data_IF_476295398560
#
_entry.id   IF_476295398560
#
_cell.length_a   1.000
_cell.length_b   1.000
_cell.length_c   1.000
_cell.angle_alpha   90.00
_cell.angle_beta   90.00
_cell.angle_gamma   90.00
#
_symmetry.space_group_name_H-M   'P 1'
#
loop_
_entity.id
_entity.type
_entity.pdbx_description
1 polymer ?
#
# COMPACT_ATOMS: atom_id res chain seq x y z
N UNK A 1 0.51 -7.61 59.24
CA UNK A 1 -0.19 -8.62 58.32
C UNK A 1 0.74 -8.31 57.07
N UNK A 2 0.61 -9.04 56.09
CA UNK A 2 0.61 -8.86 54.91
C UNK A 2 -0.55 -8.38 54.04
N UNK A 3 -0.08 -7.53 52.60
CA UNK A 3 -1.27 -7.14 52.06
C UNK A 3 -1.76 -8.16 51.37
N UNK A 4 -2.72 -8.41 50.81
CA UNK A 4 -3.52 -9.21 49.58
C UNK A 4 -2.92 -8.79 48.47
N UNK A 5 -2.06 -9.70 47.42
CA UNK A 5 -2.01 -9.20 45.86
C UNK A 5 -2.96 -8.63 44.68
N UNK A 6 -2.54 -7.72 44.56
CA UNK A 6 -3.32 -7.05 43.47
C UNK A 6 -4.75 -8.33 42.42
N UNK A 7 -5.93 -7.49 42.52
CA UNK A 7 -6.12 -7.99 41.76
C UNK A 7 -6.41 -7.74 40.16
N UNK A 8 -5.73 -8.89 39.06
CA UNK A 8 -5.73 -8.87 38.06
C UNK A 8 -7.01 -8.87 37.47
N UNK A 9 -7.77 -7.57 37.24
CA UNK A 9 -8.63 -7.97 36.66
C UNK A 9 -9.47 -7.30 35.64
N UNK A 10 -10.19 -8.79 35.17
CA UNK A 10 -10.05 -8.97 33.61
C UNK A 10 -9.73 -8.18 32.42
N UNK A 11 -8.38 -8.73 31.99
CA UNK A 11 -8.00 -7.89 30.89
C UNK A 11 -9.07 -8.81 29.65
N UNK A 12 -9.86 -8.21 28.53
CA UNK A 12 -10.31 -8.99 27.61
C UNK A 12 -9.25 -10.41 27.14
N UNK A 13 -9.65 -11.54 26.95
CA UNK A 13 -8.97 -13.11 26.64
C UNK A 13 -8.53 -12.78 25.49
N UNK A 14 -8.76 -11.84 24.71
CA UNK A 14 -8.08 -11.53 23.11
C UNK A 14 -6.71 -10.95 23.25
N UNK A 15 -6.41 -10.16 24.46
CA UNK A 15 -4.87 -9.93 24.69
C UNK A 15 -3.63 -10.87 24.75
N UNK A 16 -4.34 -12.29 24.70
CA UNK A 16 -3.36 -13.26 24.68
C UNK A 16 -3.78 -14.53 24.32
N UNK A 17 -4.06 -14.07 22.60
CA UNK A 17 -3.89 -15.21 21.57
C UNK A 17 -2.72 -14.81 20.90
N UNK A 18 -2.01 -15.86 20.52
CA UNK A 18 -1.49 -15.92 19.43
C UNK A 18 -1.29 -17.41 18.64
N UNK A 19 -0.80 -16.79 17.35
CA UNK A 19 0.04 -18.23 16.69
C UNK A 19 1.25 -18.58 16.88
N UNK A 20 1.54 -20.48 16.60
CA UNK A 20 3.09 -20.98 16.33
C UNK A 20 3.24 -20.74 15.39
N UNK A 21 4.21 -20.62 14.58
CA UNK A 21 4.96 -20.84 13.41
C UNK A 21 6.16 -21.13 13.54
N UNK A 22 6.54 -22.03 13.57
CA UNK A 22 7.88 -22.86 13.21
C UNK A 22 8.49 -23.27 14.50
N UNK A 23 7.73 -22.84 15.79
CA UNK A 23 8.12 -22.79 16.66
C UNK A 23 8.30 -21.75 17.66
N UNK A 24 8.34 -19.99 16.58
CA UNK A 24 7.91 -18.93 16.81
C UNK A 24 6.26 -18.57 17.31
N UNK A 25 6.37 -18.16 18.68
CA UNK A 25 5.02 -17.87 18.86
C UNK A 25 4.87 -16.09 18.84
N UNK A 26 3.90 -15.90 17.95
CA UNK A 26 3.96 -14.44 17.40
C UNK A 26 2.07 -13.96 17.97
N UNK A 27 2.01 -12.91 18.78
CA UNK A 27 1.06 -12.64 19.59
C UNK A 27 0.06 -11.99 18.52
N UNK A 28 -1.12 -11.78 18.38
CA UNK A 28 -1.73 -11.14 17.89
C UNK A 28 -2.30 -9.86 18.09
N UNK A 29 -1.84 -9.61 19.03
CA UNK A 29 -1.64 -8.29 19.60
C UNK A 29 -0.57 -7.20 18.82
N UNK A 30 0.99 -7.99 18.24
CA UNK A 30 1.71 -7.47 18.15
C UNK A 30 1.83 -7.30 16.69
N UNK A 31 0.92 -8.60 15.80
CA UNK A 31 0.33 -8.58 14.82
C UNK A 31 -0.63 -7.14 14.00
N UNK A 32 -1.33 -7.07 15.34
CA UNK A 32 -2.27 -5.37 14.82
C UNK A 32 -1.49 -4.45 14.72
N UNK A 33 -0.52 -4.86 15.69
CA UNK A 33 0.10 -3.47 16.05
C UNK A 33 1.28 -2.99 14.58
N UNK A 34 1.79 -4.12 14.34
CA UNK A 34 2.56 -4.55 13.09
C UNK A 34 1.75 -3.66 11.91
N UNK A 35 0.34 -4.17 11.59
CA UNK A 35 -0.33 -3.93 10.31
C UNK A 35 -0.39 -2.86 10.89
N UNK A 36 -1.31 -1.85 11.57
CA UNK A 36 -1.36 -0.60 12.03
C UNK A 36 -0.15 0.63 11.82
N UNK A 37 1.01 -0.17 12.26
CA UNK A 37 2.39 0.73 11.67
C UNK A 37 2.80 0.96 9.97
N UNK A 38 2.87 -0.54 9.59
CA UNK A 38 2.72 -0.49 8.00
C UNK A 38 1.90 0.44 7.12
N UNK A 39 0.08 0.44 8.00
CA UNK A 39 -0.70 1.46 7.32
C UNK A 39 -0.40 3.19 7.55
N UNK A 40 0.25 3.29 8.66
CA UNK A 40 0.88 4.31 9.36
C UNK A 40 1.89 5.10 8.21
N UNK A 41 3.00 3.93 8.40
CA UNK A 41 3.94 4.43 8.00
C UNK A 41 3.76 4.64 6.18
N UNK A 42 2.51 3.93 5.33
CA UNK A 42 2.22 4.08 4.08
C UNK A 42 1.60 5.42 4.14
N UNK A 43 0.83 6.07 4.71
CA UNK A 43 0.21 6.84 5.58
C UNK A 43 1.55 8.43 5.37
N UNK A 44 2.07 8.49 5.99
CA UNK A 44 3.31 9.07 6.34
C UNK A 44 3.84 9.30 5.06
N UNK A 45 4.06 8.03 3.90
CA UNK A 45 5.11 8.28 2.88
C UNK A 45 4.27 8.79 1.89
N UNK A 46 2.64 8.39 1.69
CA UNK A 46 1.96 8.79 0.48
C UNK A 46 1.71 10.67 1.03
N UNK A 47 1.61 11.05 2.14
CA UNK A 47 1.21 12.66 2.33
C UNK A 47 2.31 13.58 2.80
N UNK A 48 3.42 13.27 2.98
CA UNK A 48 4.50 13.97 3.59
C UNK A 48 5.75 13.43 2.38
N UNK A 49 5.75 12.24 1.80
CA UNK A 49 7.12 12.40 0.96
C UNK A 49 6.47 12.60 -0.86
N UNK A 50 5.29 12.21 -1.18
CA UNK A 50 4.88 12.30 -2.17
C UNK A 50 3.65 12.87 -3.16
N UNK A 51 3.02 13.56 -2.18
CA UNK A 51 1.74 14.31 -2.21
C UNK A 51 2.08 15.95 -1.30
N UNK A 52 2.90 15.90 -0.45
CA UNK A 52 3.44 17.12 0.29
C UNK A 52 2.22 17.83 0.96
N UNK A 53 1.18 16.93 1.12
CA UNK A 53 0.28 17.58 1.56
C UNK A 53 -0.38 17.16 3.04
N UNK A 54 -2.06 17.33 3.64
CA UNK A 54 -2.44 17.12 4.76
C UNK A 54 -2.85 15.50 4.72
N UNK A 55 -2.89 14.88 5.44
CA UNK A 55 -3.71 13.71 5.60
C UNK A 55 -4.82 13.91 5.58
N UNK A 56 -5.50 14.75 5.73
CA UNK A 56 -7.64 14.59 5.44
C UNK A 56 -8.24 14.88 4.39
N UNK A 57 -7.39 14.84 3.35
CA UNK A 57 -8.23 14.09 2.17
C UNK A 57 -8.43 12.63 2.34
N UNK A 58 -7.89 11.69 2.90
CA UNK A 58 -7.58 10.52 3.12
C UNK A 58 -8.81 10.15 4.20
N UNK A 59 -9.42 11.58 5.01
CA UNK A 59 -10.81 11.38 5.94
C UNK A 59 -12.12 11.25 4.99
N UNK A 60 -11.65 12.78 4.19
CA UNK A 60 -12.70 13.42 3.19
C UNK A 60 -13.07 12.50 1.94
N UNK A 61 -12.20 11.64 1.25
CA UNK A 61 -12.23 10.61 0.13
C UNK A 61 -13.63 9.45 0.58
N UNK A 62 -14.78 9.61 -0.15
CA UNK A 62 -15.63 8.66 -0.42
C UNK A 62 -15.78 7.89 -1.77
N UNK A 63 -15.21 6.22 -1.31
CA UNK A 63 -15.11 5.39 -2.38
C UNK A 63 -16.68 4.66 -2.94
N UNK A 64 -17.32 4.92 -2.01
CA UNK A 64 -18.74 4.75 -2.18
C UNK A 64 -19.33 5.61 -3.47
N UNK A 65 -18.91 6.79 -3.86
CA UNK A 65 -19.29 7.56 -5.12
C UNK A 65 -18.21 7.09 -6.55
N UNK A 66 -17.71 5.93 -5.89
CA UNK A 66 -17.04 5.79 -7.37
C UNK A 66 -17.43 4.39 -7.61
N UNK A 67 -17.86 4.56 -8.79
CA UNK A 67 -18.73 3.37 -9.84
C UNK A 67 -17.79 2.69 -10.49
N UNK A 68 -17.31 0.82 -10.80
CA UNK A 68 -16.70 0.09 -11.78
C UNK A 68 -17.49 -1.04 -12.04
N UNK A 69 -17.51 -1.17 -13.43
CA UNK A 69 -17.87 -2.21 -14.18
C UNK A 69 -16.92 -3.06 -14.51
N UNK A 70 -16.90 -4.78 -13.76
CA UNK A 70 -16.21 -5.43 -14.21
C UNK A 70 -16.17 -6.57 -15.23
N UNK A 71 -17.73 -6.22 -16.09
CA UNK A 71 -17.55 -6.74 -17.42
C UNK A 71 -17.11 -6.36 -18.31
N UNK A 72 -16.78 -4.85 -18.02
CA UNK A 72 -15.58 -4.02 -19.15
C UNK A 72 -14.79 -5.02 -19.63
N UNK A 73 -14.24 -5.15 -20.58
CA UNK A 73 -13.37 -5.83 -21.47
C UNK A 73 -12.37 -5.14 -22.17
N UNK A 74 -12.30 -3.95 -22.16
CA UNK A 74 -11.56 -3.18 -23.30
C UNK A 74 -10.87 -2.93 -22.77
N UNK A 75 -9.32 -2.61 -23.62
CA UNK A 75 -8.33 -2.53 -23.06
C UNK A 75 -8.32 -1.28 -22.82
N UNK A 76 -7.30 -0.65 -22.02
CA UNK A 76 -6.90 0.60 -21.41
C UNK A 76 -8.33 1.16 -19.79
N UNK A 77 -9.27 0.45 -19.62
CA UNK A 77 -10.25 0.26 -19.05
C UNK A 77 -9.95 -0.21 -17.89
N UNK A 78 -10.09 1.26 -16.60
CA UNK A 78 -10.40 1.23 -15.40
C UNK A 78 -10.96 2.53 -14.55
N UNK A 79 -11.86 1.96 -13.12
CA UNK A 79 -12.44 3.25 -12.91
C UNK A 79 -11.69 4.80 -13.22
N UNK A 80 -10.37 4.51 -12.56
CA UNK A 80 -9.79 5.81 -12.90
C UNK A 80 -9.60 6.60 -13.95
N UNK A 81 -10.22 6.23 -15.20
CA UNK A 81 -10.66 6.72 -16.55
C UNK A 81 -11.85 6.44 -16.73
N UNK A 82 -12.73 6.12 -15.59
CA UNK A 82 -14.60 6.36 -16.03
C UNK A 82 -14.86 7.48 -16.24
N UNK A 83 -15.75 8.13 -17.40
CA UNK A 83 -16.21 9.11 -17.33
C UNK A 83 -17.41 9.40 -16.04
N UNK A 84 -18.07 8.40 -15.55
CA UNK A 84 -18.42 9.02 -14.62
C UNK A 84 -18.01 9.46 -12.96
N UNK A 85 -17.09 8.66 -13.09
CA UNK A 85 -16.19 8.56 -12.08
C UNK A 85 -14.77 9.95 -11.94
N UNK A 86 -14.58 10.70 -13.30
CA UNK A 86 -13.82 11.79 -13.37
C UNK A 86 -14.39 12.95 -12.38
N UNK A 87 -15.65 13.05 -12.83
CA UNK A 87 -16.26 14.50 -11.80
C UNK A 87 -15.86 14.56 -9.86
N UNK A 88 -15.69 13.18 -9.74
CA UNK A 88 -15.42 12.65 -8.38
C UNK A 88 -13.55 12.77 -7.69
N UNK A 89 -13.02 11.83 -8.58
CA UNK A 89 -12.01 11.82 -8.65
C UNK A 89 -11.41 13.03 -8.89
N UNK A 90 -11.41 14.00 -9.71
CA UNK A 90 -11.12 15.19 -10.04
C UNK A 90 -11.04 16.25 -8.22
N UNK A 91 -11.79 16.32 -7.64
CA UNK A 91 -12.04 16.15 -5.83
C UNK A 91 -10.73 15.86 -5.46
N UNK A 92 -9.95 14.88 -5.68
CA UNK A 92 -9.26 13.74 -4.74
C UNK A 92 -7.55 14.15 -5.68
N UNK A 93 -7.60 14.88 -6.72
CA UNK A 93 -6.51 15.38 -7.15
C UNK A 93 -5.41 16.30 -6.46
N UNK A 94 -4.59 15.82 -6.43
CA UNK A 94 -2.98 16.72 -5.66
C UNK A 94 -2.20 17.00 -6.68
N UNK A 95 -1.90 17.86 -7.28
CA UNK A 95 -0.73 18.06 -7.93
C UNK A 95 0.53 18.46 -6.98
N UNK A 96 0.83 17.68 -7.02
CA UNK A 96 2.53 17.43 -5.83
C UNK A 96 3.61 18.52 -6.11
N UNK A 97 3.89 18.96 -7.43
CA UNK A 97 4.77 19.96 -7.61
C UNK A 97 4.03 21.45 -7.32
N UNK A 98 2.77 21.57 -7.48
CA UNK A 98 1.79 22.76 -7.04
C UNK A 98 1.96 22.54 -5.41
N UNK A 99 2.07 21.43 -4.57
CA UNK A 99 2.09 21.58 -3.37
C UNK A 99 3.44 21.88 -2.76
N UNK A 100 4.12 21.25 -3.51
CA UNK A 100 6.05 21.61 -3.30
C UNK A 100 6.56 23.29 -3.23
N UNK A 101 5.80 24.02 -4.23
CA UNK A 101 6.02 25.14 -5.02
C UNK A 101 5.84 26.14 -4.01
N UNK A 102 4.82 25.63 -3.19
CA UNK A 102 3.62 26.60 -1.95
C UNK A 102 4.86 26.39 -0.53
N UNK A 103 5.40 25.34 -0.24
CA UNK A 103 6.21 25.21 0.85
C UNK A 103 7.41 26.51 0.84
N UNK A 104 7.92 26.61 2.16
CA UNK A 104 8.78 27.62 2.51
C UNK A 104 9.90 27.30 2.14
N UNK A 105 10.71 27.08 0.90
CA UNK A 105 12.00 27.19 -0.10
C UNK A 105 11.59 26.45 -1.46
N UNK A 106 10.27 26.13 -1.92
CA UNK A 106 9.52 25.43 -3.04
C UNK A 106 10.00 26.38 -3.75
N UNK A 107 9.78 27.36 -3.87
CA UNK A 107 10.34 28.10 -5.52
C UNK A 107 11.45 28.70 -5.76
N UNK A 108 11.96 27.96 -5.11
CA UNK A 108 13.68 27.77 -5.12
C UNK A 108 13.90 26.76 -6.22
N UNK A 109 13.55 25.53 -6.12
CA UNK A 109 13.30 23.99 -6.34
C UNK A 109 12.32 23.61 -7.49
N UNK A 110 11.80 24.06 -7.78
CA UNK A 110 10.49 24.39 -8.81
C UNK A 110 10.67 25.06 -10.07
N UNK A 111 11.60 25.90 -10.19
CA UNK A 111 12.31 26.32 -11.50
C UNK A 111 13.12 25.67 -12.02
N UNK A 112 12.98 23.89 -11.20
CA UNK A 112 13.42 23.10 -12.33
C UNK A 112 12.59 21.91 -11.96
N UNK A 113 12.14 21.35 -12.53
CA UNK A 113 10.96 20.24 -12.43
C UNK A 113 11.17 19.57 -11.76
N UNK A 114 12.32 18.66 -11.61
CA UNK A 114 12.42 17.21 -11.08
C UNK A 114 13.22 17.70 -9.67
N UNK A 115 12.96 16.76 -8.43
CA UNK A 115 12.84 17.24 -7.03
C UNK A 115 12.70 16.11 -6.21
N UNK A 116 13.42 16.24 -4.69
CA UNK A 116 13.63 16.89 -3.44
C UNK A 116 15.02 16.95 -2.77
N UNK A 117 15.55 17.51 -1.58
CA UNK A 117 17.00 17.68 -1.31
C UNK A 117 17.08 16.92 -0.04
N UNK A 118 17.87 16.17 0.56
CA UNK A 118 17.96 16.01 2.12
C UNK A 118 18.95 16.87 3.35
N UNK A 119 19.57 18.37 2.91
CA UNK A 119 19.64 19.18 3.82
C UNK A 119 19.70 20.73 3.32
N UNK A 120 20.02 21.81 3.68
CA UNK A 120 19.82 23.15 3.60
C UNK A 120 20.92 23.85 3.40
N UNK A 121 22.12 23.32 3.99
CA UNK A 121 23.13 24.17 4.31
C UNK A 121 24.13 24.17 3.09
N UNK A 122 24.35 23.29 2.35
CA UNK A 122 24.96 22.84 1.34
C UNK A 122 24.66 23.45 0.38
N UNK A 123 23.33 23.83 -0.30
CA UNK A 123 22.77 24.23 -1.40
C UNK A 123 23.13 25.83 -1.19
N UNK A 124 23.49 27.06 -0.40
CA UNK A 124 23.88 27.93 -0.18
C UNK A 124 25.33 28.65 -0.70
N UNK A 125 26.02 27.44 -1.12
CA UNK A 125 27.24 27.44 -1.56
C UNK A 125 27.90 27.45 -2.87
N UNK A 126 26.78 26.33 -3.54
CA UNK A 126 26.95 25.84 -5.46
C UNK A 126 26.24 26.80 -5.95
N UNK A 127 27.46 26.66 -7.01
CA UNK A 127 26.87 27.57 -8.31
C UNK A 127 25.56 26.72 -9.78
N UNK A 128 24.96 27.55 -10.20
CA UNK A 128 23.40 27.44 -11.01
C UNK A 128 23.46 25.95 -11.59
N UNK A 129 24.83 25.77 -12.04
CA UNK A 129 25.14 24.75 -13.30
C UNK A 129 25.32 23.60 -12.44
N UNK A 130 26.35 23.47 -11.75
CA UNK A 130 26.73 22.30 -10.92
C UNK A 130 25.07 22.03 -10.49
N UNK A 131 24.52 22.57 -9.64
CA UNK A 131 22.84 22.84 -9.26
C UNK A 131 21.90 22.27 -9.83
N UNK A 132 21.85 22.46 -11.26
CA UNK A 132 20.99 22.02 -12.49
C UNK A 132 21.45 20.35 -13.21
N UNK A 133 22.69 20.20 -13.40
CA UNK A 133 23.21 18.65 -13.70
C UNK A 133 23.26 17.85 -12.76
N UNK A 134 23.39 18.36 -11.48
CA UNK A 134 23.94 16.87 -10.35
C UNK A 134 22.18 17.04 -9.77
N UNK A 135 21.48 17.56 -9.61
CA UNK A 135 20.68 17.89 -8.46
C UNK A 135 19.38 17.12 -8.57
N UNK A 136 18.94 17.81 -10.06
CA UNK A 136 17.77 17.73 -10.69
C UNK A 136 17.96 15.44 -10.83
N UNK A 137 18.29 14.82 -10.95
CA UNK A 137 18.36 13.63 -10.96
C UNK A 137 18.48 12.56 -9.50
N UNK A 138 19.05 13.44 -8.77
CA UNK A 138 19.22 12.72 -7.38
C UNK A 138 17.67 13.24 -7.13
N UNK A 139 17.27 14.12 -6.60
CA UNK A 139 15.89 15.00 -5.91
C UNK A 139 14.87 13.73 -6.89
N UNK A 140 14.78 13.85 -7.97
CA UNK A 140 13.80 12.58 -8.84
C UNK A 140 13.95 11.05 -8.40
N UNK A 141 15.41 10.74 -8.00
CA UNK A 141 15.51 9.34 -7.67
C UNK A 141 15.19 9.02 -6.00
N UNK A 142 15.30 10.51 -4.83
CA UNK A 142 14.45 10.34 -4.26
C UNK A 142 12.62 10.08 -4.14
N UNK A 143 12.04 10.68 -4.79
CA UNK A 143 10.41 10.51 -5.24
C UNK A 143 10.19 8.74 -5.52
N UNK A 144 11.16 9.00 -6.38
CA UNK A 144 10.88 7.83 -7.01
C UNK A 144 11.15 6.13 -6.02
N UNK A 145 11.92 6.31 -5.09
CA UNK A 145 12.40 5.51 -4.20
C UNK A 145 11.39 5.63 -3.08
N UNK A 146 10.81 6.82 -2.57
CA UNK A 146 9.16 6.79 -2.19
C UNK A 146 8.30 6.11 -2.03
N UNK A 147 8.27 6.37 -3.86
CA UNK A 147 7.14 5.60 -4.17
C UNK A 147 7.12 4.59 -4.23
N UNK A 148 8.20 3.80 -4.75
CA UNK A 148 8.81 2.43 -4.52
C UNK A 148 8.53 2.05 -3.02
N UNK A 149 9.18 2.36 -2.05
CA UNK A 149 8.61 2.17 -0.41
C UNK A 149 7.28 1.99 -0.43
N UNK A 150 6.39 3.06 -0.37
CA UNK A 150 4.98 3.19 -0.69
C UNK A 150 4.73 2.07 -0.82
N UNK A 151 5.01 1.26 -2.40
CA UNK A 151 4.28 0.10 -2.70
C UNK A 151 4.90 -1.15 -2.09
N UNK A 152 6.30 -0.71 -1.68
CA UNK A 152 6.78 -1.99 -0.13
C UNK A 152 5.80 -2.44 0.61
N UNK A 153 5.48 -1.52 1.31
CA UNK A 153 4.33 -1.36 2.06
C UNK A 153 3.41 -1.75 1.82
N UNK A 154 2.75 -1.23 1.10
CA UNK A 154 1.39 -1.56 0.21
C UNK A 154 1.41 -3.24 0.08
N UNK A 155 2.26 -3.87 -0.94
CA UNK A 155 2.42 -5.42 -0.89
C UNK A 155 2.49 -6.06 -0.07
N UNK A 156 2.57 -5.60 1.46
CA UNK A 156 2.96 -6.33 2.98
C UNK A 156 1.48 -6.14 3.39
N UNK A 157 0.80 -4.94 3.58
CA UNK A 157 -0.63 -4.56 3.85
C UNK A 157 -1.70 -5.26 3.04
N UNK A 158 -1.90 -5.56 1.82
CA UNK A 158 -2.86 -6.09 1.06
C UNK A 158 -2.20 -7.73 1.25
N UNK A 159 -1.50 -8.29 1.46
CA UNK A 159 -1.15 -10.08 1.54
C UNK A 159 -1.77 -9.97 3.08
N UNK A 160 -1.49 -8.73 4.32
CA UNK A 160 -2.42 -8.96 5.55
C UNK A 160 -3.41 -8.78 5.33
N UNK A 161 -4.06 -7.87 4.71
CA UNK A 161 -5.78 -7.77 3.98
C UNK A 161 -6.65 -8.98 4.07
N UNK A 162 -7.92 -8.89 4.00
CA UNK A 162 -8.77 -10.13 4.30
C UNK A 162 -9.39 -10.58 3.07
N UNK A 163 -8.86 -11.90 2.77
CA UNK A 163 -9.44 -13.06 1.68
C UNK A 163 -8.37 -14.09 1.86
N UNK A 164 -8.82 -15.24 0.79
CA UNK A 164 -7.49 -16.01 0.58
C UNK A 164 -6.28 -15.24 0.05
N UNK A 165 -4.88 -15.86 0.97
CA UNK A 165 -3.58 -15.27 0.68
C UNK A 165 -3.29 -15.73 -0.68
N UNK A 166 -2.45 -15.15 -1.70
CA UNK A 166 -1.98 -15.74 -2.80
C UNK A 166 -1.16 -16.70 -2.53
N UNK A 167 -1.14 -17.52 -4.06
CA UNK A 167 -0.22 -18.53 -4.47
C UNK A 167 0.72 -18.20 -5.09
N UNK A 168 1.97 -18.38 -5.04
CA UNK A 168 3.33 -17.93 -5.72
C UNK A 168 3.42 -16.63 -5.79
N UNK A 169 4.11 -15.65 -6.77
CA UNK A 169 3.85 -14.26 -7.65
C UNK A 169 1.95 -13.57 -7.94
N UNK A 170 1.32 -14.48 -7.74
CA UNK A 170 -0.06 -13.68 -8.18
C UNK A 170 0.08 -12.34 -8.36
N UNK A 171 0.08 -12.15 -6.94
CA UNK A 171 0.01 -10.64 -6.46
C UNK A 171 0.77 -9.50 -7.10
N UNK A 172 2.35 -10.16 -7.90
CA UNK A 172 2.93 -8.81 -8.42
C UNK A 172 2.70 -8.87 -9.98
N UNK A 173 1.37 -9.81 -10.35
CA UNK A 173 0.87 -9.40 -12.01
C UNK A 173 -0.41 -8.73 -12.05
N UNK A 174 -0.91 -8.06 -10.54
CA UNK A 174 -1.74 -7.18 -10.14
C UNK A 174 -1.81 -6.27 -11.33
N UNK A 175 -2.51 -6.02 -12.44
CA UNK A 175 -2.68 -5.03 -13.40
C UNK A 175 -3.54 -3.53 -12.33
N UNK A 176 -3.40 -2.41 -12.62
CA UNK A 176 -4.17 -1.17 -12.59
C UNK A 176 -5.17 -0.98 -13.88
N UNK A 177 -4.78 -1.36 -15.16
CA UNK A 177 -5.65 -1.52 -16.34
C UNK A 177 -6.09 -2.60 -16.82
N UNK A 178 -7.21 -3.07 -17.56
CA UNK A 178 -7.38 -4.26 -18.65
C UNK A 178 -6.45 -3.95 -20.01
N UNK A 179 -5.78 -4.72 -20.43
CA UNK A 179 -5.00 -4.32 -21.43
C UNK A 179 -5.89 -6.00 -22.58
N UNK A 180 -5.34 -5.91 -23.87
CA UNK A 180 -5.96 -6.65 -24.99
C UNK A 180 -5.76 -8.20 -24.46
N UNK A 181 -5.24 -9.16 -23.44
CA UNK A 181 -5.34 -10.13 -23.29
C UNK A 181 -5.50 -10.31 -21.90
N UNK A 182 -5.28 -9.90 -20.68
CA UNK A 182 -6.03 -9.70 -19.58
C UNK A 182 -6.55 -8.83 -18.59
N UNK A 183 -6.76 -8.74 -17.30
CA UNK A 183 -7.74 -7.85 -16.94
C UNK A 183 -7.01 -7.39 -15.45
N UNK A 184 -7.29 -5.86 -15.57
CA UNK A 184 -7.09 -5.50 -14.16
C UNK A 184 -7.23 -6.83 -13.21
N UNK A 185 -6.47 -6.03 -11.99
CA UNK A 185 -6.49 -7.37 -10.75
C UNK A 185 -7.13 -5.87 -9.47
N UNK A 186 -7.43 -4.71 -9.71
CA UNK A 186 -7.97 -3.38 -8.67
C UNK A 186 -9.39 -3.09 -9.25
N UNK A 187 -10.38 -3.17 -8.28
CA UNK A 187 -11.37 -2.44 -9.28
C UNK A 187 -12.52 -1.92 -7.98
N UNK A 188 -13.61 -1.36 -7.98
CA UNK A 188 -14.43 -0.81 -6.95
C UNK A 188 -15.36 -2.08 -6.88
N UNK A 189 -15.79 -2.03 -5.50
CA UNK A 189 -17.70 -2.90 -5.60
C UNK A 189 -18.29 -2.68 -4.18
N UNK A 190 -19.37 -2.25 -3.90
CA UNK A 190 -19.90 -2.12 -2.77
C UNK A 190 -19.14 -0.89 -1.42
N UNK A 191 -18.73 0.05 -2.52
CA UNK A 191 -17.93 1.19 -1.58
C UNK A 191 -16.86 1.00 -1.22
N UNK A 192 -15.90 -0.48 -1.15
CA UNK A 192 -14.51 -0.87 -1.38
C UNK A 192 -13.70 -0.91 -2.69
N UNK A 193 -12.48 -0.65 -1.99
CA UNK A 193 -10.96 -1.13 -3.12
C UNK A 193 -11.28 -2.88 -3.04
N UNK A 194 -11.28 -3.81 -3.84
CA UNK A 194 -11.26 -5.07 -4.08
C UNK A 194 -10.07 -5.30 -5.14
N UNK A 195 -9.22 -6.34 -4.74
CA UNK A 195 -7.88 -6.92 -5.49
C UNK A 195 -8.32 -8.28 -5.72
N UNK A 196 -8.08 -8.56 -7.08
CA UNK A 196 -8.65 -9.87 -7.38
C UNK A 196 -7.50 -10.58 -7.88
N UNK A 197 -7.07 -11.53 -7.21
CA UNK A 197 -5.87 -12.37 -8.08
C UNK A 197 -6.16 -13.51 -8.58
N UNK A 198 -5.94 -14.54 -9.46
CA UNK A 198 -5.72 -15.69 -9.77
C UNK A 198 -5.64 -16.22 -8.54
N UNK A 199 -5.94 -17.94 -8.39
CA UNK A 199 -5.93 -18.70 -7.26
C UNK A 199 -4.55 -19.43 -7.08
N UNK A 200 -3.89 -19.15 -8.36
CA UNK A 200 -2.36 -19.92 -8.61
C UNK A 200 -2.73 -20.89 -8.49
N UNK A 201 -3.77 -22.28 -8.33
CA UNK A 201 -3.68 -23.54 -8.25
C UNK A 201 -4.43 -24.05 -9.47
N UNK A 202 -3.48 -25.35 -9.83
CA UNK A 202 -4.35 -25.65 -11.13
C UNK A 202 -5.31 -26.67 -11.12
N UNK A 203 -5.83 -26.69 -9.86
CA UNK A 203 -7.26 -27.49 -10.11
C UNK A 203 -8.39 -26.75 -9.27
N UNK A 204 -8.27 -25.26 -9.07
CA UNK A 204 -9.27 -24.55 -8.82
C UNK A 204 -9.46 -23.18 -9.62
N UNK A 205 -10.52 -22.77 -9.84
CA UNK A 205 -10.86 -22.07 -10.86
C UNK A 205 -11.61 -20.77 -9.88
N UNK A 206 -11.13 -20.42 -8.98
CA UNK A 206 -11.99 -19.24 -8.43
C UNK A 206 -11.07 -18.03 -7.63
N UNK A 207 -11.08 -16.47 -8.84
CA UNK A 207 -10.21 -15.96 -8.14
C UNK A 207 -10.53 -15.38 -6.93
N UNK A 208 -8.77 -15.61 -6.19
CA UNK A 208 -8.66 -15.24 -5.06
C UNK A 208 -8.85 -13.69 -4.42
N UNK A 209 -10.14 -13.01 -4.31
CA UNK A 209 -10.58 -11.52 -3.94
C UNK A 209 -10.30 -10.90 -2.21
N UNK A 210 -9.87 -10.11 -2.44
CA UNK A 210 -9.45 -9.24 -1.30
C UNK A 210 -10.55 -7.91 -1.13
N UNK A 211 -11.05 -7.93 -0.12
CA UNK A 211 -11.74 -6.46 0.28
C UNK A 211 -10.48 -5.63 0.97
N UNK A 212 -10.07 -4.20 0.39
CA UNK A 212 -9.54 -3.65 0.96
C UNK A 212 -10.01 -2.86 2.04
N UNK A 213 -9.92 -2.87 3.47
CA UNK A 213 -10.44 -1.70 4.76
C UNK A 213 -10.11 -0.52 3.79
N UNK A 214 -11.02 0.28 4.44
CA UNK A 214 -11.49 1.78 3.67
C UNK A 214 -10.37 2.59 3.89
N UNK A 215 -9.64 2.58 4.64
CA UNK A 215 -8.13 3.24 4.53
C UNK A 215 -7.17 2.95 3.27
N UNK A 216 -6.92 1.47 3.63
CA UNK A 216 -6.11 0.68 2.69
C UNK A 216 -6.44 0.84 1.34
N UNK A 217 -7.68 1.13 0.76
CA UNK A 217 -8.45 1.34 0.11
C UNK A 217 -8.27 2.85 -0.97
N UNK A 218 -8.22 4.02 -0.09
CA UNK A 218 -7.97 5.26 -0.10
C UNK A 218 -6.65 5.28 -0.19
N UNK A 219 -5.66 4.96 -0.27
CA UNK A 219 -4.20 4.81 0.05
C UNK A 219 -3.57 4.62 -1.47
N UNK A 220 -4.38 3.42 -2.19
CA UNK A 220 -4.29 2.83 -3.17
C UNK A 220 -4.76 3.79 -4.18
N UNK A 221 -6.09 4.02 -4.09
CA UNK A 221 -6.92 5.42 -4.90
C UNK A 221 -5.58 6.62 -5.37
N UNK A 222 -5.66 6.94 -4.12
CA UNK A 222 -4.88 8.11 -4.19
C UNK A 222 -3.63 7.94 -4.87
N UNK A 223 -2.61 6.95 -4.48
CA UNK A 223 -1.52 6.79 -4.80
C UNK A 223 -1.92 6.33 -6.33
N UNK A 224 -2.73 5.91 -7.18
CA UNK A 224 -2.88 5.68 -8.41
C UNK A 224 -3.13 7.22 -9.05
N UNK A 225 -3.90 8.01 -8.53
CA UNK A 225 -4.59 9.05 -9.03
C UNK A 225 -3.39 10.22 -8.82
N UNK A 226 -2.60 10.30 -8.38
CA UNK A 226 -1.80 11.31 -7.85
C UNK A 226 -0.10 11.03 -7.96
N UNK A 227 0.24 9.95 -7.63
CA UNK A 227 1.84 9.04 -7.74
C UNK A 227 2.18 9.01 -8.96
N UNK A 228 1.20 7.29 -9.18
CA UNK A 228 1.57 6.45 -10.37
C UNK A 228 1.89 7.48 -11.82
N UNK A 229 0.96 8.71 -11.93
CA UNK A 229 1.29 9.38 -13.15
C UNK A 229 2.40 10.56 -13.44
N UNK A 230 3.40 10.37 -12.08
CA UNK A 230 4.45 11.23 -12.26
C UNK A 230 5.66 10.22 -12.16
N UNK A 231 5.49 9.08 -12.12
CA UNK A 231 6.57 7.99 -11.83
C UNK A 231 6.75 7.39 -13.21
N UNK A 232 7.78 6.34 -13.27
CA UNK A 232 8.04 5.49 -14.77
C UNK A 232 6.79 4.38 -14.69
N UNK A 233 6.59 4.07 -13.67
CA UNK A 233 5.76 2.68 -13.29
C UNK A 233 4.28 2.96 -14.24
N UNK A 234 3.98 4.33 -14.85
CA UNK A 234 2.93 4.40 -15.84
C UNK A 234 2.67 3.99 -16.60
N UNK A 235 3.84 3.66 -17.55
CA UNK A 235 4.13 2.86 -18.75
C UNK A 235 3.90 1.13 -18.78
N UNK A 236 3.95 0.67 -17.56
CA UNK A 236 3.64 -0.62 -17.28
C UNK A 236 1.90 -0.75 -16.79
N UNK A 237 0.96 -1.81 -17.32
CA UNK A 237 -0.25 -1.94 -16.56
C UNK A 237 0.28 -2.76 -15.17
N UNK A 238 1.02 -2.79 -14.84
CA UNK A 238 1.22 -3.62 -13.26
C UNK A 238 1.27 -2.44 -12.35
N UNK A 239 0.63 -2.93 -10.60
CA UNK A 239 0.87 -2.20 -9.80
C UNK A 239 2.51 -2.09 -9.29
N UNK A 240 2.57 -2.82 -9.52
CA UNK A 240 3.99 -3.54 -8.84
C UNK A 240 5.14 -4.10 -9.95
N UNK A 241 5.31 -2.83 -10.60
CA UNK A 241 6.17 -2.37 -12.02
C UNK A 241 7.24 -2.18 -11.58
N UNK A 242 8.29 -2.88 -11.87
CA UNK A 242 9.45 -2.32 -12.18
C UNK A 242 9.57 -0.58 -12.32
N UNK A 243 10.88 0.45 -11.31
CA UNK A 243 11.10 1.56 -11.65
C UNK A 243 11.76 1.90 -12.91
N UNK A 244 11.87 1.14 -13.96
CA UNK A 244 12.03 1.06 -15.61
C UNK A 244 10.96 1.31 -16.71
N UNK A 245 9.61 0.74 -15.78
CA UNK A 245 8.29 0.52 -16.24
C UNK A 245 8.06 -0.49 -17.14
N UNK A 246 9.02 -1.72 -16.93
CA UNK A 246 8.90 -2.42 -17.66
C UNK A 246 8.65 -3.98 -17.10
N UNK A 247 7.50 -4.28 -16.62
CA UNK A 247 7.35 -5.39 -16.51
C UNK A 247 6.89 -5.58 -14.74
N UNK A 248 6.52 -6.82 -14.26
CA UNK A 248 6.59 -6.58 -12.64
C UNK A 248 8.03 -6.99 -11.92
N UNK A 249 7.84 -6.25 -10.87
CA UNK A 249 9.14 -7.67 -9.64
C UNK A 249 9.16 -8.92 -9.89
N UNK A 250 10.18 -9.10 -9.79
CA UNK A 250 10.92 -10.41 -9.16
C UNK A 250 10.08 -10.79 -8.05
N UNK A 251 10.40 -12.21 -8.14
CA UNK A 251 9.95 -13.11 -6.76
C UNK A 251 11.25 -13.07 -6.25
N UNK A 252 12.33 -12.48 -5.95
CA UNK A 252 13.73 -12.46 -5.26
C UNK A 252 13.42 -11.21 -4.35
N UNK A 253 12.64 -10.27 -5.30
CA UNK A 253 12.46 -8.52 -4.81
C UNK A 253 11.21 -9.15 -3.57
N UNK A 254 10.36 -9.41 -4.03
CA UNK A 254 9.06 -10.06 -3.40
C UNK A 254 9.22 -11.01 -2.41
N UNK A 255 10.03 -11.87 -1.96
CA UNK A 255 10.60 -12.69 -0.82
C UNK A 255 11.52 -12.08 0.08
N UNK A 256 12.09 -10.90 -0.42
CA UNK A 256 12.96 -10.14 0.24
C UNK A 256 12.29 -9.29 0.78
N UNK A 257 10.93 -7.81 0.33
CA UNK A 257 10.20 -7.18 1.15
C UNK A 257 9.79 -7.61 2.21
N UNK A 258 9.41 -9.07 1.94
CA UNK A 258 8.56 -9.79 2.95
C UNK A 258 9.52 -10.32 4.62
N UNK A 259 10.28 -10.94 4.15
CA UNK A 259 11.30 -10.82 5.40
C UNK A 259 12.17 -9.87 5.92
N UNK A 260 12.02 -8.85 5.15
CA UNK A 260 12.67 -7.18 5.84
C UNK A 260 11.73 -6.65 6.70
N UNK A 261 10.45 -6.33 5.99
CA UNK A 261 9.57 -5.97 6.87
C UNK A 261 9.01 -7.02 8.46
N UNK A 262 8.86 -8.43 8.23
CA UNK A 262 8.32 -9.18 8.98
C UNK A 262 9.33 -9.01 10.00
N UNK A 263 10.62 -9.26 9.79
CA UNK A 263 11.55 -8.66 10.65
C UNK A 263 11.97 -7.46 11.84
N UNK A 264 11.64 -6.32 10.58
CA UNK A 264 11.16 -5.21 11.67
C UNK A 264 10.44 -4.96 12.40
N UNK A 265 9.16 -5.59 12.30
CA UNK A 265 7.69 -5.29 12.48
C UNK A 265 7.45 -6.28 13.92
N UNK A 266 7.75 -7.90 13.32
CA UNK A 266 7.69 -8.87 14.62
C UNK A 266 8.36 -9.80 15.00
N UNK A 267 9.95 -9.59 14.61
CA UNK A 267 10.99 -10.04 15.16
C UNK A 267 11.84 -11.01 14.50
N UNK A 268 11.02 -11.77 13.75
CA UNK A 268 11.30 -13.02 12.74
C UNK A 268 11.09 -12.70 11.21
N UNK A 269 12.11 -13.38 10.57
CA UNK A 269 11.58 -13.59 8.85
C UNK A 269 11.32 -14.90 8.29
N UNK A 270 10.09 -13.45 7.90
CA UNK A 270 9.01 -15.05 7.23
C UNK A 270 9.47 -14.48 5.77
N UNK A 271 9.40 -15.90 4.96
CA UNK A 271 8.71 -15.69 3.29
C UNK A 271 7.56 -15.85 3.21
N UNK A 272 7.01 -15.89 2.04
CA UNK A 272 5.72 -15.80 1.32
C UNK A 272 4.96 -16.71 2.10
N UNK A 273 5.76 -18.28 1.86
CA UNK A 273 4.59 -19.18 2.78
C UNK A 273 4.79 -19.45 3.91
N UNK A 274 5.71 -18.58 4.79
CA UNK A 274 5.34 -18.43 6.17
C UNK A 274 4.40 -17.07 7.12
N UNK A 275 4.38 -16.03 5.98
CA UNK A 275 3.55 -15.11 6.16
C UNK A 275 2.13 -15.54 5.84
N UNK A 276 1.89 -16.26 4.41
CA UNK A 276 0.51 -16.95 4.21
C UNK A 276 0.00 -18.17 5.07
N UNK A 277 1.63 -18.98 5.95
CA UNK A 277 0.66 -19.54 7.02
C UNK A 277 0.09 -18.92 7.91
N UNK A 278 0.84 -18.01 8.87
CA UNK A 278 0.65 -16.88 9.88
C UNK A 278 -1.10 -17.00 9.40
N UNK A 279 -1.32 -16.21 8.22
CA UNK A 279 -2.53 -15.67 8.07
C UNK A 279 -3.65 -16.73 8.21
N UNK A 280 -3.41 -18.00 7.59
CA UNK A 280 -4.06 -18.84 7.81
C UNK A 280 -4.44 -19.74 9.27
N UNK A 281 -3.26 -19.38 10.25
CA UNK A 281 -3.65 -19.49 11.43
C UNK A 281 -4.56 -18.72 12.38
N UNK A 282 -4.37 -17.56 11.64
CA UNK A 282 -4.88 -15.70 12.62
C UNK A 282 -6.38 -16.32 12.22
N UNK A 283 -6.72 -16.32 10.76
CA UNK A 283 -7.82 -16.80 10.44
C UNK A 283 -8.76 -18.34 11.00
N UNK A 284 -8.36 -18.88 12.08
CA UNK A 284 -8.69 -19.61 12.92
C UNK A 284 -8.84 -19.32 14.17
N UNK A 285 -8.46 -18.56 14.75
CA UNK A 285 -7.98 -17.98 16.01
C UNK A 285 -9.16 -16.83 15.65
N UNK A 286 -9.59 -15.96 15.08
CA UNK A 286 -10.35 -15.49 15.00
C UNK A 286 -11.65 -15.97 14.21
N UNK A 287 -12.58 -16.12 15.34
CA UNK A 287 -13.98 -17.23 14.80
C UNK A 287 -14.87 -16.23 13.83
N UNK A 288 -15.86 -17.35 13.02
CA UNK A 288 -16.13 -16.48 11.88
C UNK A 288 -17.35 -16.04 11.95
N UNK A 289 -17.41 -14.27 12.80
CA UNK A 289 -18.14 -13.73 13.37
C UNK A 289 -17.62 -12.69 14.60
N UNK A 290 -16.57 -12.58 14.38
CA UNK A 290 -15.32 -11.31 15.10
C UNK A 290 -15.00 -10.37 14.51
N UNK A 291 -15.18 -10.58 12.77
CA UNK A 291 -14.99 -9.26 12.00
C UNK A 291 -16.15 -8.33 12.06
N UNK A 292 -15.90 -6.93 12.32
CA UNK A 292 -16.47 -6.24 11.98
C UNK A 292 -16.48 -5.81 10.80
N UNK A 293 -18.27 -5.12 10.62
CA UNK A 293 -18.49 -4.72 9.30
C UNK A 293 -17.53 -3.85 8.03
N UNK A 294 -16.53 -2.93 9.09
CA UNK A 294 -15.11 -2.58 8.19
C UNK A 294 -13.98 -3.78 8.35
N UNK A 295 -14.13 -4.81 8.06
CA UNK A 295 -13.37 -6.37 8.23
C UNK A 295 -12.00 -6.00 9.49
N UNK A 296 -11.99 -5.03 10.48
CA UNK A 296 -11.24 -5.95 11.63
C UNK A 296 -11.96 -6.33 12.64
N UNK A 297 -10.86 -7.27 13.41
CA UNK A 297 -10.97 -7.90 14.25
C UNK A 297 -11.86 -7.35 15.71
N UNK A 298 -13.10 -7.33 16.06
CA UNK A 298 -13.83 -6.62 17.18
C UNK A 298 -13.05 -6.61 18.39
N UNK A 299 -13.76 -6.45 19.24
CA UNK A 299 -12.96 -5.64 20.75
C UNK A 299 -14.74 -5.93 21.54
#
# INVERSE_FOLDING_TARGET
MPSSPPEFRHLPLEYFQSVTYNGQVIMLSALRVWVNKLIEDATDILFKELLFSSRATLSDMSIESLTDDMAISRSGCSFLVDPDNVSVLDNYRIDPVQKLEAQPGGGLMVNYPDIIVDSMEELKNMDRHTMKKTFMPLAAEVYNNSAMHLLELLLVIILMAAGLPPYGNDLLHIQVINDDHSRRGIYIRDGMVEIITSDGHPTRARPAVRHMPDVVGKLIVLYLLNVLPLTKQKESPFLFANRNGRGCWSRGKYEEIIERETAKGLGVKLGVNGLRALHLEVSKVISPGMLDDDGYVRA
#
